data_IF_772342246288
#
_entry.id   IF_772342246288
#
_cell.length_a   1.000
_cell.length_b   1.000
_cell.length_c   1.000
_cell.angle_alpha   90.00
_cell.angle_beta   90.00
_cell.angle_gamma   90.00
#
_symmetry.space_group_name_H-M   'P 1'
#
loop_
_entity.id
_entity.type
_entity.pdbx_description
1 polymer ?
#
# COMPACT_ATOMS: atom_id res chain seq x y z
N UNK A 1 -5.74 -43.97 6.97
CA UNK A 1 -5.24 -43.00 7.00
C UNK A 1 -4.02 -42.63 5.69
N UNK A 2 -3.35 -43.20 5.48
CA UNK A 2 -2.63 -43.80 4.38
C UNK A 2 -2.95 -43.46 3.31
N UNK A 3 -4.28 -44.03 2.75
CA UNK A 3 -4.90 -44.28 1.45
C UNK A 3 -5.55 -42.84 1.17
N UNK A 4 -5.94 -41.76 2.20
CA UNK A 4 -6.99 -40.54 2.24
C UNK A 4 -5.54 -39.62 2.00
N UNK A 5 -4.06 -39.50 2.60
CA UNK A 5 -3.37 -39.46 2.31
C UNK A 5 -2.91 -38.92 1.14
N UNK A 6 -2.84 -40.45 -0.08
CA UNK A 6 -2.18 -40.58 -1.03
C UNK A 6 -3.55 -40.04 -2.26
N UNK A 7 -4.78 -40.28 -1.97
CA UNK A 7 -5.84 -39.77 -2.29
C UNK A 7 -5.84 -37.68 -3.10
N UNK A 8 -5.65 -37.02 -1.46
CA UNK A 8 -5.23 -35.77 -1.60
C UNK A 8 -4.48 -35.37 -2.05
N UNK A 9 -3.01 -36.38 -2.83
CA UNK A 9 -1.33 -35.53 -3.34
C UNK A 9 -2.08 -36.05 -4.91
N UNK A 10 -2.48 -37.22 -5.10
CA UNK A 10 -2.32 -37.59 -6.37
C UNK A 10 -3.89 -37.00 -7.47
N UNK A 11 -4.89 -36.93 -6.40
CA UNK A 11 -6.07 -35.92 -7.82
C UNK A 11 -5.41 -34.61 -7.60
N UNK A 12 -4.90 -33.51 -7.02
CA UNK A 12 -4.36 -32.40 -7.14
C UNK A 12 -3.05 -32.72 -8.47
N UNK A 13 -2.66 -33.53 -8.40
CA UNK A 13 -1.12 -33.58 -9.32
C UNK A 13 -1.80 -33.92 -10.78
N UNK A 14 -2.61 -35.25 -10.46
CA UNK A 14 -3.62 -35.44 -12.15
C UNK A 14 -4.41 -33.97 -12.53
N UNK A 15 -4.92 -33.10 -11.64
CA UNK A 15 -5.47 -32.34 -12.12
C UNK A 15 -5.10 -31.05 -12.90
N UNK A 16 -3.64 -31.15 -11.95
CA UNK A 16 -2.46 -30.03 -12.96
C UNK A 16 -1.95 -30.18 -13.71
N UNK A 17 -1.97 -31.70 -14.05
CA UNK A 17 -0.81 -32.08 -15.69
C UNK A 17 -2.10 -31.77 -16.51
N UNK A 18 -3.52 -32.67 -16.16
CA UNK A 18 -4.86 -32.25 -17.03
C UNK A 18 -5.05 -30.52 -17.36
N UNK A 19 -4.58 -29.67 -16.51
CA UNK A 19 -4.89 -28.40 -16.69
C UNK A 19 -4.14 -27.39 -17.80
N UNK A 20 -2.08 -28.10 -17.14
CA UNK A 20 -1.02 -27.97 -17.82
C UNK A 20 -0.86 -28.65 -19.75
N UNK A 21 -1.41 -29.63 -19.58
CA UNK A 21 -1.43 -30.59 -20.96
C UNK A 21 -3.05 -29.64 -21.93
N UNK A 22 -4.12 -29.13 -21.72
CA UNK A 22 -4.75 -27.93 -21.88
C UNK A 22 -4.44 -27.30 -22.61
N UNK A 23 -3.94 -26.06 -21.49
CA UNK A 23 -3.40 -24.62 -21.51
C UNK A 23 -1.92 -24.99 -22.69
N UNK A 24 -1.23 -25.90 -22.56
CA UNK A 24 -0.20 -25.96 -24.29
C UNK A 24 -0.72 -26.07 -25.28
N UNK A 25 -2.09 -27.21 -24.85
CA UNK A 25 -2.74 -27.37 -26.78
C UNK A 25 -3.74 -26.33 -27.11
N UNK A 26 -3.94 -25.37 -26.38
CA UNK A 26 -4.70 -24.45 -27.12
C UNK A 26 -3.33 -23.34 -27.38
N UNK A 27 -2.65 -22.83 -26.31
CA UNK A 27 -1.62 -21.68 -26.92
C UNK A 27 -0.43 -22.51 -28.01
N UNK A 28 -0.51 -23.89 -28.51
CA UNK A 28 0.58 -24.16 -29.28
C UNK A 28 -0.12 -25.21 -30.14
N UNK A 29 -1.22 -24.86 -30.46
CA UNK A 29 -2.33 -25.61 -31.65
C UNK A 29 -1.45 -25.85 -33.09
N UNK A 30 -0.42 -24.30 -33.34
CA UNK A 30 0.04 -24.49 -34.76
C UNK A 30 1.63 -24.38 -34.98
N UNK A 31 1.66 -24.80 -34.01
CA UNK A 31 3.83 -24.46 -34.22
C UNK A 31 4.45 -26.48 -33.83
N UNK A 32 4.70 -26.77 -34.88
CA UNK A 32 5.26 -28.04 -34.39
C UNK A 32 6.52 -28.74 -33.92
N UNK A 33 6.91 -27.75 -33.15
CA UNK A 33 8.74 -27.35 -32.01
C UNK A 33 8.66 -26.93 -30.97
N UNK A 34 7.35 -26.60 -30.56
CA UNK A 34 7.44 -26.12 -28.75
C UNK A 34 7.56 -27.06 -27.66
N UNK A 35 9.08 -27.06 -27.32
CA UNK A 35 9.42 -27.99 -26.20
C UNK A 35 8.52 -27.99 -25.16
N UNK A 36 7.90 -29.36 -24.66
CA UNK A 36 6.61 -29.38 -23.47
C UNK A 36 7.93 -28.84 -22.04
N UNK A 37 9.29 -28.90 -22.50
CA UNK A 37 10.08 -28.35 -21.40
C UNK A 37 9.81 -26.83 -21.13
N UNK A 38 9.64 -25.85 -22.57
CA UNK A 38 10.15 -24.57 -22.55
C UNK A 38 8.00 -23.82 -21.92
N UNK A 39 7.18 -24.65 -21.98
CA UNK A 39 5.98 -24.11 -21.71
C UNK A 39 5.65 -24.44 -20.02
N UNK A 40 6.64 -25.57 -19.86
CA UNK A 40 6.56 -25.64 -17.93
C UNK A 40 7.61 -24.25 -17.50
N UNK A 41 8.89 -24.00 -18.21
CA UNK A 41 9.71 -23.00 -18.07
C UNK A 41 8.84 -21.99 -17.62
N UNK A 42 7.98 -21.54 -18.58
CA UNK A 42 7.36 -20.39 -18.70
C UNK A 42 6.37 -20.46 -17.71
N UNK A 43 5.60 -21.67 -17.23
CA UNK A 43 4.67 -21.22 -16.26
C UNK A 43 5.32 -20.96 -14.66
N UNK A 44 6.38 -21.72 -14.69
CA UNK A 44 6.99 -21.43 -13.31
C UNK A 44 7.82 -20.07 -13.36
N UNK A 45 7.86 -19.41 -14.54
CA UNK A 45 8.36 -18.14 -14.96
C UNK A 45 7.12 -17.66 -14.85
N UNK A 46 5.95 -17.32 -14.69
CA UNK A 46 4.94 -16.61 -14.85
C UNK A 46 4.35 -16.99 -13.15
N UNK A 47 4.44 -18.12 -12.74
CA UNK A 47 4.38 -17.76 -10.84
C UNK A 47 5.28 -17.23 -10.32
N UNK A 48 6.64 -16.74 -10.39
CA UNK A 48 7.34 -16.30 -9.85
C UNK A 48 7.64 -14.51 -10.64
N UNK A 49 6.96 -14.52 -11.54
CA UNK A 49 6.73 -13.26 -11.85
C UNK A 49 5.32 -12.50 -11.20
N UNK A 50 4.13 -13.34 -11.23
CA UNK A 50 3.22 -12.91 -9.86
C UNK A 50 3.17 -12.77 -8.75
N UNK A 51 4.16 -13.97 -8.05
CA UNK A 51 4.64 -13.59 -6.62
C UNK A 51 5.65 -12.23 -6.37
N UNK A 52 6.24 -11.98 -7.98
CA UNK A 52 7.50 -10.83 -7.20
C UNK A 52 6.53 -9.60 -7.50
N UNK A 53 7.42 -8.12 -6.78
CA UNK A 53 6.57 -7.03 -7.25
C UNK A 53 6.59 -6.23 -7.99
N UNK A 54 6.90 -7.02 -9.12
CA UNK A 54 7.26 -6.51 -10.67
C UNK A 54 5.92 -6.67 -11.34
N UNK A 55 4.90 -7.41 -10.64
CA UNK A 55 3.72 -7.69 -11.43
C UNK A 55 2.98 -6.40 -10.94
N UNK A 56 3.35 -5.65 -9.56
CA UNK A 56 2.25 -4.74 -8.95
C UNK A 56 2.36 -3.75 -10.10
N UNK A 57 3.20 -3.36 -10.79
CA UNK A 57 3.43 -2.52 -12.59
C UNK A 57 2.51 -2.45 -13.18
N UNK A 58 1.69 -4.21 -13.40
CA UNK A 58 0.59 -4.10 -14.30
C UNK A 58 -0.58 -4.13 -14.07
N UNK A 59 -0.72 -3.46 -12.39
CA UNK A 59 -2.25 -3.34 -11.92
C UNK A 59 -2.31 -1.08 -11.99
N UNK A 60 -3.22 -1.03 -12.59
CA UNK A 60 -3.70 0.56 -13.05
C UNK A 60 -4.07 1.16 -11.61
N UNK A 61 -4.71 0.19 -10.52
CA UNK A 61 -4.67 0.86 -8.85
C UNK A 61 -3.40 1.25 -8.29
N UNK A 62 -1.78 0.40 -8.39
CA UNK A 62 -0.67 0.66 -8.58
C UNK A 62 0.30 2.11 -8.73
N UNK A 63 -0.64 2.10 -9.98
CA UNK A 63 -0.03 3.74 -10.26
C UNK A 63 -1.08 4.80 -9.90
N UNK A 64 -1.92 4.80 -9.34
CA UNK A 64 -2.49 5.55 -9.28
C UNK A 64 -2.49 5.61 -7.06
N UNK A 65 -1.69 4.64 -6.67
CA UNK A 65 -1.27 4.73 -5.16
C UNK A 65 0.08 5.30 -5.43
N UNK A 66 0.84 5.18 -6.25
CA UNK A 66 2.15 5.37 -6.45
C UNK A 66 2.14 6.93 -6.79
N UNK A 67 1.08 7.68 -7.44
CA UNK A 67 1.03 8.83 -8.28
C UNK A 67 0.66 9.69 -7.02
N UNK A 68 -0.35 9.37 -5.83
CA UNK A 68 -1.08 9.82 -4.75
C UNK A 68 0.36 9.91 -3.56
N UNK A 69 1.12 8.77 -3.42
CA UNK A 69 2.27 8.83 -2.50
C UNK A 69 3.78 10.31 -2.98
N UNK A 70 3.58 10.39 -4.53
CA UNK A 70 4.54 10.82 -4.61
C UNK A 70 4.14 12.72 -4.21
N UNK A 71 2.99 13.00 -4.11
CA UNK A 71 2.68 13.90 -3.32
C UNK A 71 3.35 14.82 -1.85
N UNK A 72 3.71 13.67 -1.27
CA UNK A 72 4.70 13.55 -0.18
C UNK A 72 5.78 14.05 -0.42
N UNK A 73 6.64 14.25 -1.69
CA UNK A 73 8.23 14.43 -2.00
C UNK A 73 7.65 15.99 -2.42
N UNK A 74 6.77 16.50 -2.61
CA UNK A 74 6.10 17.91 -2.62
C UNK A 74 6.80 19.01 -1.25
N UNK A 75 7.28 20.05 -1.70
CA UNK A 75 7.39 21.04 -0.41
C UNK A 75 6.02 21.49 0.24
N UNK A 76 6.77 21.51 1.67
CA UNK A 76 4.89 21.64 2.65
C UNK A 76 4.61 23.48 2.21
N UNK A 77 3.97 23.20 1.28
CA UNK A 77 3.19 24.48 1.30
C UNK A 77 1.48 24.36 1.09
N UNK A 78 0.78 25.06 0.54
CA UNK A 78 -0.96 25.71 0.32
C UNK A 78 -1.06 24.74 -0.63
N UNK A 79 0.01 24.51 -1.67
CA UNK A 79 -0.41 23.83 -2.61
C UNK A 79 -0.26 22.53 -3.11
N UNK A 80 0.25 21.79 -2.29
CA UNK A 80 0.65 20.55 -1.64
C UNK A 80 -0.38 19.87 -1.14
N UNK A 81 -0.93 20.87 0.10
CA UNK A 81 -2.03 20.53 0.98
C UNK A 81 -3.12 20.63 0.62
N UNK A 82 -3.47 21.74 -0.36
CA UNK A 82 -4.66 21.64 -1.47
C UNK A 82 -4.46 20.36 -2.36
N UNK A 83 -3.86 20.13 -2.51
CA UNK A 83 -3.63 18.83 -3.60
C UNK A 83 -3.94 17.53 -2.74
N UNK A 84 -3.42 17.48 -2.09
CA UNK A 84 -3.84 16.25 -0.86
C UNK A 84 -5.14 16.07 -0.47
N UNK A 85 -5.82 17.37 0.11
CA UNK A 85 -7.19 17.77 0.43
C UNK A 85 -8.49 17.33 -0.28
N UNK A 86 -7.97 18.09 -1.93
CA UNK A 86 -8.69 17.73 -3.00
C UNK A 86 -9.14 16.19 -3.13
N UNK A 87 -8.54 15.26 -2.62
CA UNK A 87 -9.05 14.12 -2.72
C UNK A 87 -10.09 13.54 -1.83
N UNK A 88 -10.15 14.21 -0.57
CA UNK A 88 -11.01 14.28 0.79
C UNK A 88 -12.30 15.57 0.32
N UNK A 89 -12.77 15.98 -0.75
CA UNK A 89 -13.40 16.60 -1.18
C UNK A 89 -14.10 18.12 -0.61
N UNK A 90 -12.39 18.84 -0.46
CA UNK A 90 -12.41 20.24 0.72
C UNK A 90 -10.43 20.77 0.16
N UNK A 91 -10.52 21.77 0.45
CA UNK A 91 -9.05 22.36 0.75
C UNK A 91 -9.39 23.10 2.31
N UNK A 92 -7.58 23.82 2.41
CA UNK A 92 -7.29 24.25 3.41
C UNK A 92 -7.70 25.43 4.03
N UNK A 93 -8.65 26.15 3.11
CA UNK A 93 -9.84 27.04 4.08
C UNK A 93 -11.46 26.43 4.06
N UNK A 94 -11.56 25.44 3.72
CA UNK A 94 -13.17 24.66 3.89
C UNK A 94 -12.85 23.27 4.87
N UNK A 95 -11.50 23.32 5.26
CA UNK A 95 -11.57 22.36 6.41
C UNK A 95 -11.66 22.43 7.57
N UNK A 96 -13.14 21.99 8.35
CA UNK A 96 -13.62 21.62 9.32
C UNK A 96 -12.09 21.09 10.49
N UNK A 97 -11.42 22.48 10.84
CA UNK A 97 -10.71 22.27 12.11
C UNK A 97 -11.09 21.86 13.15
N UNK A 98 -12.27 22.64 13.84
CA UNK A 98 -13.43 21.78 14.86
C UNK A 98 -13.23 20.01 15.20
N UNK A 99 -13.36 19.64 14.06
CA UNK A 99 -13.70 18.25 14.14
C UNK A 99 -12.82 17.87 14.07
N UNK A 100 -11.62 18.22 13.42
CA UNK A 100 -10.24 17.53 13.19
C UNK A 100 -9.45 17.66 14.42
N UNK A 101 -9.80 18.96 14.89
CA UNK A 101 -8.70 18.75 16.28
C UNK A 101 -9.29 18.06 17.86
N UNK A 102 -10.55 17.58 17.43
CA UNK A 102 -11.36 16.54 18.28
C UNK A 102 -10.49 15.25 18.27
N UNK A 103 -9.66 15.17 17.47
CA UNK A 103 -8.58 13.94 17.24
C UNK A 103 -7.14 14.01 17.32
N UNK A 104 -6.78 15.49 17.99
CA UNK A 104 -5.61 15.69 18.19
C UNK A 104 -4.83 15.05 19.27
N UNK A 105 -3.34 14.51 19.09
CA UNK A 105 -2.75 13.81 19.88
C UNK A 105 -1.53 14.29 19.96
N UNK A 106 -0.43 14.46 21.14
CA UNK A 106 0.59 14.80 21.13
C UNK A 106 1.72 13.51 20.96
N UNK A 107 2.57 13.77 19.77
CA UNK A 107 3.40 12.77 19.73
C UNK A 107 4.45 12.99 21.06
N UNK A 108 4.94 11.59 20.75
CA UNK A 108 6.12 11.69 22.24
C UNK A 108 7.43 11.54 21.27
N UNK A 109 8.32 11.62 22.17
CA UNK A 109 9.75 11.76 21.66
C UNK A 109 10.41 10.49 20.76
N UNK A 110 9.72 9.53 21.17
CA UNK A 110 9.93 8.07 20.62
C UNK A 110 8.99 7.62 19.31
N UNK A 111 8.58 8.87 18.72
CA UNK A 111 8.04 8.83 16.74
C UNK A 111 8.93 9.15 16.33
N UNK A 112 8.90 8.90 15.37
CA UNK A 112 10.26 9.26 14.02
C UNK A 112 9.75 10.54 13.44
N UNK A 113 8.75 10.65 13.78
CA UNK A 113 8.28 12.48 13.56
C UNK A 113 8.68 13.50 14.13
N UNK A 114 8.79 13.28 15.47
CA UNK A 114 9.32 13.96 16.17
C UNK A 114 9.88 14.69 16.18
N UNK A 115 9.71 16.54 16.44
CA UNK A 115 10.72 17.56 16.40
C UNK A 115 10.62 18.23 17.09
N UNK A 116 11.19 18.54 18.27
CA UNK A 116 11.43 19.69 19.35
C UNK A 116 10.94 21.24 18.65
N UNK A 117 9.38 21.63 18.91
CA UNK A 117 9.12 22.76 18.31
C UNK A 117 8.79 23.06 17.02
N UNK A 118 8.42 22.02 16.46
CA UNK A 118 8.31 21.70 14.62
C UNK A 118 7.28 21.05 14.60
N UNK A 119 7.26 19.51 15.09
CA UNK A 119 6.49 18.23 15.20
C UNK A 119 5.52 17.66 16.23
N UNK A 120 5.22 18.30 17.26
CA UNK A 120 4.98 18.17 18.99
C UNK A 120 3.22 17.41 19.12
N UNK A 121 2.64 18.11 18.02
CA UNK A 121 1.22 16.89 17.77
C UNK A 121 0.54 17.11 16.46
N UNK A 122 -0.26 15.85 16.56
CA UNK A 122 -0.80 15.17 15.01
C UNK A 122 -2.00 15.10 15.09
N UNK A 123 -2.59 15.15 14.03
CA UNK A 123 -4.07 14.99 13.87
C UNK A 123 -3.99 14.48 12.13
N UNK A 124 -5.65 13.37 12.24
CA UNK A 124 -6.12 12.97 10.68
C UNK A 124 -6.96 13.12 10.30
N UNK A 125 -7.40 13.45 9.38
CA UNK A 125 -8.59 12.76 8.69
C UNK A 125 -9.19 11.75 8.87
N UNK A 126 -10.41 12.05 8.54
CA UNK A 126 -11.26 10.72 8.56
C UNK A 126 -10.73 9.69 7.62
N UNK A 127 -10.07 8.30 7.45
CA UNK A 127 -10.73 7.17 7.02
C UNK A 127 -11.21 7.12 5.62
N UNK A 128 -10.30 7.84 4.00
CA UNK A 128 -11.42 7.34 2.80
C UNK A 128 -10.98 6.02 2.59
N UNK A 129 -12.55 5.91 1.76
CA UNK A 129 -12.22 4.31 0.95
C UNK A 129 -12.02 5.15 -0.59
N UNK A 130 -10.87 4.99 -1.20
CA UNK A 130 -10.59 5.40 -2.58
C UNK A 130 -12.14 4.57 -3.68
N UNK A 131 -11.26 3.35 -3.11
CA UNK A 131 -12.48 2.08 -3.62
C UNK A 131 -11.66 0.78 -3.43
N UNK A 132 -12.30 -0.06 -3.87
CA UNK A 132 -11.95 -1.69 -3.13
C UNK A 132 -10.12 -2.03 -2.64
N UNK A 133 -9.43 -0.99 -3.21
CA UNK A 133 -7.89 -1.44 -3.27
C UNK A 133 -6.84 -0.38 -2.55
N UNK A 134 -8.05 1.00 -2.01
CA UNK A 134 -7.36 1.92 -1.50
C UNK A 134 -7.96 2.60 -0.34
N UNK A 135 -7.28 2.71 0.44
CA UNK A 135 -7.51 3.43 1.97
C UNK A 135 -6.45 4.33 1.86
N UNK A 136 -7.01 5.76 2.39
CA UNK A 136 -6.39 7.16 2.69
C UNK A 136 -6.79 7.46 3.83
N UNK A 137 -5.31 8.14 4.79
CA UNK A 137 -6.09 9.16 5.71
C UNK A 137 -4.98 10.31 5.37
N UNK A 138 -5.12 11.96 5.29
CA UNK A 138 -3.71 12.80 5.72
C UNK A 138 -3.93 13.34 6.84
N UNK A 139 -2.97 12.91 7.17
CA UNK A 139 -2.20 13.75 8.54
C UNK A 139 -1.67 15.34 8.71
N UNK A 140 -1.74 15.38 9.89
CA UNK A 140 -0.95 17.19 9.90
C UNK A 140 -0.45 17.11 10.99
N UNK A 141 0.85 17.63 10.87
CA UNK A 141 1.53 18.17 12.08
C UNK A 141 1.72 19.38 12.52
N UNK A 142 2.03 19.48 13.48
CA UNK A 142 1.93 21.21 14.35
C UNK A 142 2.74 20.92 15.28
N UNK A 143 3.08 22.30 15.72
CA UNK A 143 4.05 22.24 17.15
C UNK A 143 3.02 22.92 18.10
N UNK A 144 1.54 23.16 17.65
CA UNK A 144 0.50 23.65 18.52
C UNK A 144 -0.45 22.58 18.35
N UNK A 145 -1.20 22.20 19.95
CA UNK A 145 -1.95 21.19 19.98
C UNK A 145 -3.60 21.80 19.46
N UNK A 146 -3.86 22.90 19.20
CA UNK A 146 -5.38 23.34 18.10
C UNK A 146 -4.50 23.80 16.74
N UNK A 147 -4.82 22.73 15.52
CA UNK A 147 -4.16 22.79 14.31
C UNK A 147 -5.25 23.71 13.71
N UNK A 148 -4.89 24.17 13.15
CA UNK A 148 -5.53 24.85 12.37
C UNK A 148 -4.76 25.43 10.81
N UNK A 149 -4.94 26.10 9.62
CA UNK A 149 -4.59 26.64 8.27
C UNK A 149 -3.17 27.28 8.19
N UNK A 150 -3.02 27.79 9.67
CA UNK A 150 -1.47 28.98 9.67
C UNK A 150 -0.57 28.18 10.29
N UNK A 151 -0.64 27.15 11.23
CA UNK A 151 0.18 26.64 11.87
C UNK A 151 0.32 25.16 11.72
N UNK A 152 0.09 24.81 10.40
CA UNK A 152 0.37 23.46 10.20
C UNK A 152 2.05 23.21 9.73
N UNK A 153 2.51 22.55 10.64
CA UNK A 153 4.11 22.38 9.75
C UNK A 153 4.13 21.50 8.83
N UNK A 154 3.38 20.50 8.18
CA UNK A 154 3.84 19.61 7.67
C UNK A 154 2.21 18.91 7.57
N UNK A 155 2.00 18.48 6.16
CA UNK A 155 1.00 17.83 5.77
C UNK A 155 1.28 16.42 5.12
N UNK A 156 1.38 15.33 5.05
CA UNK A 156 1.31 13.90 4.42
C UNK A 156 -0.44 13.04 4.38
N UNK A 157 0.27 12.49 3.02
CA UNK A 157 -1.12 11.76 2.65
C UNK A 157 -0.27 10.17 3.26
N UNK A 158 -1.16 9.29 3.85
CA UNK A 158 -1.07 8.20 4.60
C UNK A 158 -1.59 7.10 3.42
N UNK A 159 -1.40 6.09 2.43
CA UNK A 159 -2.07 5.45 1.65
C UNK A 159 -2.17 4.45 1.67
N UNK A 160 -2.92 2.99 2.18
CA UNK A 160 -2.51 1.84 2.30
C UNK A 160 -2.62 1.21 0.65
N UNK A 161 -2.58 0.10 0.03
CA UNK A 161 -2.83 -0.62 -1.11
C UNK A 161 -2.65 -1.91 -0.86
N UNK A 162 -3.83 -2.56 -1.24
CA UNK A 162 -4.45 -4.06 -1.11
C UNK A 162 -3.80 -4.77 -2.32
N UNK A 163 -2.57 -5.57 -2.21
CA UNK A 163 -1.96 -6.29 -2.94
C UNK A 163 -2.62 -7.17 -3.74
N UNK A 164 -3.67 -7.45 -3.23
CA UNK A 164 -4.44 -9.08 -3.14
C UNK A 164 -3.50 -10.14 -3.80
N UNK A 165 -2.45 -10.03 -2.59
CA UNK A 165 -1.56 -11.12 -2.78
C UNK A 165 -1.83 -11.68 -0.94
N UNK A 166 -1.61 -13.24 -0.70
CA UNK A 166 -1.80 -13.30 0.44
C UNK A 166 -0.59 -14.15 0.67
N UNK A 167 -0.48 -13.94 1.91
CA UNK A 167 1.10 -14.93 2.13
C UNK A 167 0.13 -15.87 4.07
N UNK A 168 0.76 -16.85 4.16
CA UNK A 168 0.59 -17.61 5.40
C UNK A 168 1.62 -17.26 6.60
N UNK A 169 0.94 -16.53 8.11
CA UNK A 169 1.55 -16.35 8.49
C UNK A 169 1.23 -17.54 9.74
N UNK A 170 2.47 -18.11 10.39
CA UNK A 170 2.93 -19.52 11.61
C UNK A 170 2.61 -18.15 12.76
N UNK A 171 1.89 -17.18 13.14
CA UNK A 171 1.92 -16.77 14.45
C UNK A 171 1.33 -18.15 15.81
N UNK A 172 1.95 -18.29 15.63
CA UNK A 172 2.59 -19.77 17.00
C UNK A 172 1.46 -20.95 16.40
N UNK A 173 2.28 -22.36 16.32
CA UNK A 173 1.78 -23.64 16.22
C UNK A 173 0.44 -23.77 17.68
N UNK A 174 0.48 -22.92 18.53
CA UNK A 174 -0.37 -23.11 19.72
C UNK A 174 -1.71 -22.66 19.81
N UNK A 175 -2.25 -21.56 18.89
CA UNK A 175 -3.81 -20.84 18.64
C UNK A 175 -4.21 -21.51 16.90
N UNK A 176 -5.44 -22.22 17.01
CA UNK A 176 -5.77 -22.88 15.94
C UNK A 176 -6.08 -21.36 14.66
N UNK A 177 -5.40 -20.56 14.63
CA UNK A 177 -5.95 -18.95 13.75
C UNK A 177 -4.35 -19.00 12.78
N UNK A 178 -4.36 -20.26 11.96
CA UNK A 178 -3.65 -20.20 10.88
C UNK A 178 -4.43 -19.36 9.68
N UNK A 179 -4.03 -17.88 9.55
CA UNK A 179 -4.40 -17.06 9.01
C UNK A 179 -3.91 -16.64 7.41
N UNK A 180 -4.44 -16.62 6.27
CA UNK A 180 -4.07 -16.13 5.17
C UNK A 180 -4.18 -14.51 5.50
N UNK A 181 -2.91 -13.80 5.51
CA UNK A 181 -2.88 -12.35 5.77
C UNK A 181 -2.55 -11.67 4.45
N UNK A 182 -3.52 -10.78 3.84
CA UNK A 182 -3.50 -10.35 3.03
C UNK A 182 -2.06 -8.96 2.71
N UNK A 183 -1.13 -8.68 1.85
CA UNK A 183 0.12 -7.81 1.95
C UNK A 183 -0.65 -6.50 1.66
N UNK A 184 -0.17 -5.56 2.09
CA UNK A 184 -0.58 -4.36 1.89
C UNK A 184 0.71 -3.64 1.56
N UNK A 185 0.32 -2.66 0.92
CA UNK A 185 2.08 -1.67 0.72
C UNK A 185 1.48 -0.37 0.97
N UNK A 186 2.16 0.46 2.04
CA UNK A 186 2.23 1.94 2.55
C UNK A 186 2.90 2.45 1.91
N UNK A 187 2.91 4.25 1.66
CA UNK A 187 3.35 5.22 0.88
C UNK A 187 4.82 5.34 1.62
N UNK A 188 5.17 5.16 2.77
CA UNK A 188 6.72 5.05 3.09
C UNK A 188 7.72 4.64 2.62
N UNK A 189 6.96 3.23 2.08
CA UNK A 189 7.51 2.01 0.74
C UNK A 189 8.39 2.22 -0.08
N UNK A 190 7.53 3.79 -0.92
CA UNK A 190 7.42 3.78 -2.20
C UNK A 190 7.68 5.29 -2.50
N UNK A 191 7.76 6.28 -1.27
CA UNK A 191 7.50 7.50 -2.08
C UNK A 191 8.60 8.02 -0.54
N UNK A 192 9.86 9.03 -0.95
CA UNK A 192 10.20 9.62 0.50
C UNK A 192 8.97 10.97 0.79
N UNK A 193 9.07 10.85 2.07
CA UNK A 193 8.37 12.71 2.92
C UNK A 193 9.34 13.29 2.92
N UNK A 194 8.61 14.56 2.55
CA UNK A 194 9.32 15.97 2.66
C UNK A 194 8.93 16.18 4.21
N UNK A 195 10.20 16.23 5.19
CA UNK A 195 10.01 16.69 6.58
C UNK A 195 10.12 18.09 6.58
N UNK A 196 10.33 18.44 5.68
CA UNK A 196 10.81 20.27 5.73
C UNK A 196 9.75 20.66 6.05
N UNK A 197 9.86 21.83 7.46
CA UNK A 197 8.56 22.69 7.12
C UNK A 197 8.13 23.45 6.77
N UNK A 198 6.56 23.63 6.66
CA UNK A 198 6.31 24.94 6.07
C UNK A 198 6.64 26.81 6.64
N UNK A 199 7.01 27.27 5.75
CA UNK A 199 7.68 28.52 5.99
C UNK A 199 8.93 28.30 5.97
N UNK A 200 9.70 27.49 6.30
CA UNK A 200 11.10 27.01 6.25
C UNK A 200 12.06 27.09 5.11
N UNK A 201 12.77 28.50 5.07
CA UNK A 201 13.81 28.85 3.95
C UNK A 201 14.93 28.25 4.46
N UNK A 202 15.75 27.28 3.79
CA UNK A 202 16.97 26.97 3.90
C UNK A 202 17.83 27.85 3.50
N UNK A 203 18.27 29.14 4.26
CA UNK A 203 19.10 30.22 4.30
C UNK A 203 20.61 29.52 4.14
N UNK A 204 21.07 29.10 3.07
CA UNK A 204 22.13 28.51 2.96
C UNK A 204 23.39 29.90 1.81
#
# INVERSE_FOLDING_TARGET
MLTYIFLLIFIPTILSYLILTFIYRILFKSKEKVSKFLVFLGSIGLIIFYRTPYSYYLEPSYWQFKNMCKLNELPNNEEKYNKILSYFDTDLENLDWEELNEKTWKITKEDEFYRQGIYEYETLTKEKEINSRLGMVASFLSNEAEINRYNINQMAINISWHTRRYYFDIANLTRDDDMWIEKTLACYRVAKENMTPRGFKNDK
#
